data_IF_776843642581
#
_entry.id   IF_776843642581
#
_cell.length_a   1.000
_cell.length_b   1.000
_cell.length_c   1.000
_cell.angle_alpha   90.00
_cell.angle_beta   90.00
_cell.angle_gamma   90.00
#
_symmetry.space_group_name_H-M   'P 1'
#
loop_
_entity.id
_entity.type
_entity.pdbx_description
1 polymer ?
#
# COMPACT_ATOMS: atom_id res chain seq x y z
N UNK A 1 20.18 -41.61 11.23
CA UNK A 1 18.81 -41.24 10.26
C UNK A 1 17.86 -40.06 11.43
N UNK A 2 18.63 -38.67 11.58
CA UNK A 2 17.56 -37.90 12.03
C UNK A 2 17.73 -36.69 10.85
N UNK A 3 16.55 -36.61 9.92
CA UNK A 3 16.19 -35.34 9.48
C UNK A 3 14.32 -35.06 9.31
N UNK A 4 13.94 -35.47 10.41
CA UNK A 4 12.68 -35.61 10.88
C UNK A 4 12.11 -33.86 11.20
N UNK A 5 13.10 -33.31 12.14
CA UNK A 5 13.19 -32.63 13.21
C UNK A 5 13.33 -30.95 12.57
N UNK A 6 14.11 -30.91 11.70
CA UNK A 6 15.17 -29.68 11.12
C UNK A 6 14.10 -29.32 10.20
N UNK A 7 13.16 -30.19 9.17
CA UNK A 7 12.50 -29.62 7.86
C UNK A 7 11.38 -28.65 8.69
N UNK A 8 10.95 -29.34 9.56
CA UNK A 8 9.42 -28.52 10.08
C UNK A 8 9.89 -27.35 10.57
N UNK A 9 10.66 -26.80 11.07
CA UNK A 9 11.10 -25.80 11.88
C UNK A 9 11.31 -24.64 10.57
N UNK A 10 12.37 -25.01 9.90
CA UNK A 10 12.63 -24.35 8.56
C UNK A 10 11.45 -23.84 7.80
N UNK A 11 10.61 -24.60 7.49
CA UNK A 11 9.60 -24.23 6.64
C UNK A 11 8.47 -23.60 7.20
N UNK A 12 8.34 -23.80 8.57
CA UNK A 12 8.09 -22.96 10.25
C UNK A 12 8.10 -21.54 9.78
N UNK A 13 9.30 -21.69 9.95
CA UNK A 13 10.14 -19.52 9.59
C UNK A 13 9.75 -19.24 8.43
N UNK A 14 10.18 -20.00 7.11
CA UNK A 14 9.69 -19.48 5.79
C UNK A 14 8.14 -19.12 5.74
N UNK A 15 7.32 -19.80 6.03
CA UNK A 15 6.03 -19.85 6.23
C UNK A 15 5.48 -18.31 6.73
N UNK A 16 6.39 -18.12 8.19
CA UNK A 16 6.23 -17.03 9.02
C UNK A 16 6.83 -15.94 8.94
N UNK A 17 7.91 -15.57 7.92
CA UNK A 17 9.12 -14.92 7.42
C UNK A 17 8.24 -14.12 6.06
N UNK A 18 7.54 -15.32 4.96
CA UNK A 18 6.84 -14.72 3.84
C UNK A 18 5.23 -14.68 3.47
N UNK A 19 4.66 -14.58 5.00
CA UNK A 19 3.40 -14.51 5.23
C UNK A 19 2.29 -15.21 4.44
N UNK A 20 2.46 -16.75 4.91
CA UNK A 20 2.56 -17.69 3.59
C UNK A 20 2.39 -17.75 2.45
N UNK A 21 3.46 -17.34 2.07
CA UNK A 21 4.49 -16.78 0.64
C UNK A 21 3.59 -16.25 -0.34
N UNK A 22 2.41 -14.48 0.52
CA UNK A 22 1.99 -13.97 -0.14
C UNK A 22 2.73 -12.50 -0.60
N UNK A 23 3.98 -12.85 0.19
CA UNK A 23 4.65 -11.02 -0.16
C UNK A 23 5.14 -11.69 -1.49
N UNK A 24 5.70 -10.61 -1.90
CA UNK A 24 5.96 -10.09 -3.46
C UNK A 24 4.67 -10.37 -4.19
N UNK A 25 3.33 -11.09 -4.00
CA UNK A 25 2.43 -11.33 -5.18
C UNK A 25 1.78 -9.48 -5.55
N UNK A 26 1.38 -9.62 -6.61
CA UNK A 26 0.98 -7.96 -6.96
C UNK A 26 -0.72 -8.18 -6.56
N UNK A 27 -1.40 -7.37 -5.42
CA UNK A 27 -2.67 -7.87 -5.23
C UNK A 27 -3.03 -5.88 -5.34
N UNK A 28 -4.80 -6.01 -5.48
CA UNK A 28 -5.57 -4.55 -5.56
C UNK A 28 -5.05 -3.99 -6.64
N UNK A 29 -4.92 -4.80 -7.58
CA UNK A 29 -5.22 -4.11 -9.63
C UNK A 29 -6.25 -3.28 -9.74
N UNK A 30 -6.27 -2.32 -10.50
CA UNK A 30 -6.92 -1.27 -11.27
C UNK A 30 -6.34 -0.84 -12.15
N UNK A 31 -6.66 -1.23 -13.54
CA UNK A 31 -6.64 -0.46 -15.04
C UNK A 31 -6.92 1.15 -14.28
N UNK A 32 -6.03 1.95 -15.51
CA UNK A 32 -6.28 3.58 -15.37
C UNK A 32 -7.39 3.49 -16.73
N UNK A 33 -8.19 4.84 -16.57
CA UNK A 33 -8.74 5.01 -17.23
C UNK A 33 -8.79 5.35 -19.02
N UNK A 34 -7.80 5.80 -18.78
CA UNK A 34 -7.21 5.74 -20.53
C UNK A 34 -6.86 4.44 -21.11
N UNK A 35 -6.73 2.99 -19.76
CA UNK A 35 -6.27 2.09 -20.69
C UNK A 35 -4.31 1.05 -20.63
N UNK A 36 -4.01 2.61 -20.33
CA UNK A 36 -2.37 2.23 -20.55
C UNK A 36 -1.97 2.27 -19.24
N UNK A 37 -2.13 2.23 -18.43
CA UNK A 37 -1.29 1.95 -16.88
C UNK A 37 -2.26 1.04 -16.28
N UNK A 38 -1.78 -0.06 -15.70
CA UNK A 38 -2.31 -0.32 -14.50
C UNK A 38 -1.43 -0.20 -13.32
N UNK A 39 -2.38 0.06 -12.15
CA UNK A 39 -1.39 0.00 -10.72
C UNK A 39 -1.93 -1.03 -10.02
N UNK A 40 -1.46 -1.35 -8.63
CA UNK A 40 -1.10 -2.46 -8.13
C UNK A 40 -0.28 -2.29 -7.10
N UNK A 41 -0.52 -3.34 -5.25
CA UNK A 41 0.31 -3.51 -4.57
C UNK A 41 1.04 -4.57 -4.26
N UNK A 42 2.40 -4.44 -4.11
CA UNK A 42 3.67 -5.49 -4.29
C UNK A 42 4.54 -4.92 -3.29
N UNK A 43 4.74 -6.01 -2.56
CA UNK A 43 6.39 -5.86 -1.52
C UNK A 43 7.61 -5.98 -3.01
N UNK A 44 8.87 -5.75 -2.37
CA UNK A 44 10.28 -5.58 -3.33
C UNK A 44 10.02 -6.99 -3.26
N UNK A 45 9.88 -7.82 -2.60
CA UNK A 45 10.69 -9.13 -2.34
C UNK A 45 9.89 -10.60 -1.70
N UNK A 46 10.06 -11.50 -1.43
CA UNK A 46 8.66 -12.59 -0.99
C UNK A 46 9.24 -12.61 0.53
N UNK A 47 10.11 -11.61 1.72
CA UNK A 47 10.27 -11.10 2.70
C UNK A 47 9.90 -9.92 3.34
N UNK A 48 9.62 -9.16 2.45
CA UNK A 48 9.52 -7.73 2.59
C UNK A 48 8.02 -7.62 2.70
N UNK A 49 7.46 -7.20 4.17
CA UNK A 49 6.35 -6.94 4.98
C UNK A 49 5.81 -5.14 4.37
N UNK A 50 6.58 -4.73 3.82
CA UNK A 50 5.88 -3.41 3.33
C UNK A 50 5.37 -3.63 1.36
N UNK A 51 4.46 -3.00 1.25
CA UNK A 51 3.80 -2.66 0.12
C UNK A 51 4.19 -1.30 -0.46
N UNK A 52 4.60 -1.35 -1.45
CA UNK A 52 4.74 -0.59 -2.15
C UNK A 52 3.22 -0.08 -3.23
N UNK A 53 3.34 1.10 -3.81
CA UNK A 53 2.65 1.41 -5.00
C UNK A 53 3.01 1.20 -5.90
N UNK A 54 2.97 0.30 -7.42
CA UNK A 54 3.19 0.02 -8.27
C UNK A 54 3.04 0.82 -9.44
N UNK A 55 3.35 0.77 -10.64
CA UNK A 55 2.59 1.47 -11.81
C UNK A 55 3.10 0.56 -12.94
N UNK A 56 2.11 -0.42 -13.72
CA UNK A 56 2.78 -0.53 -15.09
C UNK A 56 2.22 0.20 -16.15
N UNK A 57 3.27 0.18 -17.37
CA UNK A 57 2.91 0.92 -18.65
C UNK A 57 2.41 -0.80 -19.31
N UNK A 58 1.47 -0.54 -20.37
CA UNK A 58 0.87 -1.83 -20.56
C UNK A 58 1.24 -1.68 -22.26
N UNK A 59 1.64 -0.70 -22.63
CA UNK A 59 2.28 -0.41 -24.19
C UNK A 59 3.69 -0.70 -23.97
N UNK A 60 4.56 -0.82 -23.10
CA UNK A 60 5.87 -0.69 -23.34
C UNK A 60 6.18 -2.18 -22.38
N UNK A 61 5.68 -2.28 -21.67
CA UNK A 61 5.57 -3.65 -20.87
C UNK A 61 6.01 -2.94 -19.09
N UNK A 62 7.14 -1.52 -19.30
CA UNK A 62 7.95 -1.01 -18.21
C UNK A 62 6.99 -1.05 -16.71
N UNK A 63 7.44 -1.77 -15.71
CA UNK A 63 6.74 -1.69 -14.20
C UNK A 63 7.70 -0.48 -13.61
N UNK A 64 7.00 -0.48 -13.26
CA UNK A 64 8.00 1.35 -11.84
C UNK A 64 7.41 1.80 -10.30
N UNK A 65 7.84 1.89 -9.48
CA UNK A 65 7.40 2.13 -8.40
C UNK A 65 6.75 3.45 -8.17
N UNK A 66 5.83 3.67 -7.98
CA UNK A 66 5.33 4.86 -7.71
C UNK A 66 4.86 5.74 -6.32
N UNK A 67 4.67 4.79 -5.54
CA UNK A 67 4.89 5.39 -3.98
C UNK A 67 5.43 4.54 -3.41
N UNK A 68 6.37 4.63 -2.36
CA UNK A 68 7.25 3.89 -1.24
C UNK A 68 7.10 4.82 -0.11
N UNK A 69 6.77 4.35 0.77
CA UNK A 69 6.24 5.14 2.26
C UNK A 69 6.96 4.97 3.00
N UNK A 70 8.98 3.90 2.55
CA UNK A 70 10.02 4.08 3.45
C UNK A 70 10.84 5.51 2.60
N UNK A 71 10.53 5.84 1.08
CA UNK A 71 11.28 7.53 1.06
C UNK A 71 10.49 7.81 1.70
N UNK A 72 10.24 8.30 2.34
CA UNK A 72 9.68 9.47 2.94
C UNK A 72 10.15 9.52 4.94
N UNK A 73 10.72 8.54 5.04
CA UNK A 73 11.26 8.22 6.55
C UNK A 73 12.22 9.68 7.12
N UNK A 74 11.45 10.68 6.91
CA UNK A 74 11.89 12.14 8.11
C UNK A 74 10.55 11.82 8.84
N UNK A 75 9.29 11.38 8.70
CA UNK A 75 8.31 11.66 9.51
C UNK A 75 7.01 10.68 9.88
N UNK A 76 8.03 9.30 10.71
CA UNK A 76 7.64 8.11 11.31
C UNK A 76 8.25 8.11 12.60
N UNK A 77 8.03 8.53 13.83
CA UNK A 77 7.97 7.96 14.95
C UNK A 77 7.03 7.47 15.41
N UNK A 78 7.08 6.28 15.20
CA UNK A 78 5.69 5.52 15.73
C UNK A 78 4.80 5.52 16.70
N UNK A 79 3.60 6.17 16.56
CA UNK A 79 2.81 6.46 17.81
C UNK A 79 2.40 5.41 18.07
N UNK A 80 1.97 4.60 19.53
CA UNK A 80 1.71 3.66 20.19
C UNK A 80 -0.38 2.93 19.62
N UNK A 81 -0.31 4.22 19.34
CA UNK A 81 -2.21 4.07 18.94
C UNK A 81 -1.72 3.03 17.42
N UNK A 82 -0.57 3.05 16.86
CA UNK A 82 -1.01 2.76 15.27
C UNK A 82 -0.61 1.69 15.29
N UNK A 83 0.33 0.96 16.23
CA UNK A 83 0.85 -0.68 16.62
C UNK A 83 -0.58 -1.52 16.94
N UNK A 84 -1.05 -0.91 18.53
CA UNK A 84 -2.33 -1.34 19.37
C UNK A 84 -3.70 -1.77 18.05
N UNK A 85 -3.31 -0.43 17.41
CA UNK A 85 -4.80 -0.67 16.18
C UNK A 85 -4.06 -1.79 14.85
N UNK A 86 -2.83 -2.07 14.55
CA UNK A 86 -2.65 -3.63 13.42
C UNK A 86 -2.53 -4.66 14.41
N UNK A 87 -2.58 -4.72 15.51
CA UNK A 87 -3.19 -5.90 16.49
C UNK A 87 -4.44 -6.25 15.92
N UNK A 88 -5.36 -5.30 15.90
CA UNK A 88 -6.79 -5.16 15.95
C UNK A 88 -7.73 -5.67 14.44
N UNK A 89 -6.87 -4.84 13.64
CA UNK A 89 -7.02 -5.25 12.19
C UNK A 89 -6.19 -6.72 10.87
N UNK A 90 -5.63 -7.01 12.04
CA UNK A 90 -4.94 -8.26 11.25
C UNK A 90 -4.20 -7.96 10.44
N UNK A 91 -4.03 -6.53 10.05
CA UNK A 91 -3.21 -6.22 8.63
C UNK A 91 -1.53 -6.57 9.26
N UNK A 92 -0.86 -7.49 8.83
CA UNK A 92 0.42 -7.96 8.63
C UNK A 92 1.21 -7.36 7.87
N UNK A 93 0.53 -6.65 7.18
CA UNK A 93 1.52 -5.84 5.79
C UNK A 93 1.93 -4.23 6.44
N UNK A 94 2.79 -3.64 6.14
CA UNK A 94 3.22 -2.08 6.44
C UNK A 94 3.12 -1.44 5.29
N UNK A 95 3.43 -0.32 5.09
CA UNK A 95 3.31 0.39 4.05
C UNK A 95 2.18 0.81 3.47
N UNK A 96 1.68 0.69 2.44
CA UNK A 96 0.81 1.48 1.41
C UNK A 96 0.14 -0.02 1.04
N UNK A 97 -1.32 -0.17 2.30
CA UNK A 97 -2.19 -1.54 2.38
C UNK A 97 -3.37 -1.16 1.72
N UNK A 98 -3.83 -0.18 0.60
CA UNK A 98 -4.79 0.41 -0.06
C UNK A 98 -4.57 1.56 -0.96
N UNK A 99 -5.41 1.54 -1.81
CA UNK A 99 -5.21 2.66 -2.45
C UNK A 99 -6.67 3.17 -3.53
N UNK A 100 -7.02 4.23 -4.11
CA UNK A 100 -8.40 4.43 -4.70
C UNK A 100 -7.61 5.66 -5.89
N UNK A 101 -8.49 5.12 -7.16
CA UNK A 101 -8.08 5.97 -8.61
C UNK A 101 -9.60 6.75 -8.48
N UNK A 102 -9.13 8.03 -9.40
CA UNK A 102 -10.04 8.41 -10.08
C UNK A 102 -10.71 7.78 -11.41
N UNK A 103 -12.47 8.27 -11.62
CA UNK A 103 -12.53 7.22 -12.82
C UNK A 103 -12.32 7.78 -14.27
N UNK A 104 -11.40 8.96 -14.23
CA UNK A 104 -10.39 9.41 -15.06
C UNK A 104 -9.02 9.05 -15.29
N UNK A 105 -8.48 8.28 -14.25
CA UNK A 105 -7.24 7.48 -14.46
C UNK A 105 -6.30 9.01 -14.24
N UNK A 106 -6.49 9.30 -13.22
CA UNK A 106 -5.20 10.67 -13.48
C UNK A 106 -4.90 10.97 -12.06
N UNK A 107 -5.40 10.80 -10.78
CA UNK A 107 -5.06 10.86 -9.29
C UNK A 107 -5.26 9.62 -8.72
N UNK A 108 -4.38 8.82 -8.17
CA UNK A 108 -4.60 8.01 -7.36
C UNK A 108 -4.39 8.56 -5.87
N UNK A 109 -5.17 7.90 -4.75
CA UNK A 109 -5.08 8.43 -3.25
C UNK A 109 -5.24 7.32 -2.67
N UNK A 110 -3.99 7.69 -1.10
CA UNK A 110 -3.87 6.83 -0.51
C UNK A 110 -3.52 7.48 0.90
N UNK A 111 -3.76 6.76 2.00
CA UNK A 111 -2.81 7.17 3.43
C UNK A 111 -1.86 6.15 3.78
N UNK A 112 -0.62 6.84 4.49
CA UNK A 112 0.22 6.05 5.06
C UNK A 112 0.88 7.05 6.34
N UNK A 113 0.55 6.29 7.60
CA UNK A 113 0.66 6.94 8.86
C UNK A 113 -0.39 7.76 8.84
N UNK A 114 -1.54 7.77 8.34
CA UNK A 114 -2.99 8.57 8.14
C UNK A 114 -2.73 9.97 7.61
N UNK A 115 -1.57 10.41 7.19
CA UNK A 115 -1.73 11.49 6.15
C UNK A 115 -2.19 10.87 4.19
N UNK A 116 -2.80 11.78 4.16
CA UNK A 116 -3.08 12.12 2.91
C UNK A 116 -2.64 12.00 1.49
N UNK A 117 -2.28 11.30 0.80
CA UNK A 117 -1.40 11.48 -0.38
C UNK A 117 -2.25 11.37 -1.25
N UNK A 118 -2.41 11.98 -2.48
CA UNK A 118 -2.33 11.82 -4.40
C UNK A 118 -1.13 11.56 -4.80
N UNK A 119 -1.22 10.70 -5.63
CA UNK A 119 0.12 11.13 -6.87
C UNK A 119 -0.73 11.02 -8.45
N UNK A 120 -0.06 11.62 -9.46
CA UNK A 120 -0.27 11.26 -10.66
C UNK A 120 0.72 10.05 -11.16
N UNK A 121 -0.26 9.21 -11.49
CA UNK A 121 -0.12 7.87 -11.65
C UNK A 121 1.21 8.00 -13.53
N UNK A 122 0.67 8.92 -14.29
CA UNK A 122 1.56 9.13 -15.60
C UNK A 122 2.35 9.89 -15.34
N UNK A 123 2.54 10.91 -14.47
CA UNK A 123 3.75 11.20 -14.23
C UNK A 123 4.46 11.03 -13.15
N UNK A 124 4.17 10.65 -12.13
CA UNK A 124 4.71 10.26 -10.94
C UNK A 124 4.77 11.04 -9.51
N UNK A 125 4.04 12.62 -10.26
CA UNK A 125 3.84 13.78 -9.46
C UNK A 125 3.44 13.48 -7.85
N UNK A 126 3.67 13.54 -6.73
CA UNK A 126 2.85 13.03 -5.33
C UNK A 126 2.68 14.64 -4.44
N UNK A 127 1.19 14.71 -4.57
CA UNK A 127 0.69 15.64 -3.68
C UNK A 127 -0.01 15.28 -2.07
N UNK A 128 0.56 16.48 -1.25
CA UNK A 128 0.50 16.00 0.29
C UNK A 128 -0.78 16.99 0.83
N UNK A 129 -2.04 16.04 0.99
CA UNK A 129 -3.25 16.87 1.53
C UNK A 129 -3.23 17.17 3.45
N UNK A 130 -3.16 18.10 3.90
CA UNK A 130 -3.55 18.39 5.33
C UNK A 130 -4.99 17.84 5.83
N UNK A 131 -4.88 17.16 6.13
CA UNK A 131 -6.39 16.48 7.36
C UNK A 131 -6.82 17.20 8.86
N UNK A 132 -7.67 17.03 9.11
CA UNK A 132 -8.31 16.84 10.27
C UNK A 132 -7.64 16.10 11.84
N UNK A 133 -7.27 14.83 11.14
CA UNK A 133 -7.08 13.65 11.93
C UNK A 133 -6.52 12.71 10.72
N UNK A 134 -6.55 11.99 11.29
CA UNK A 134 -5.50 10.35 10.61
C UNK A 134 -6.70 9.92 9.87
N UNK A 135 -6.55 10.25 7.92
CA UNK A 135 -7.16 9.49 7.68
C UNK A 135 -7.24 7.78 6.58
N UNK A 136 -8.36 7.76 7.02
CA UNK A 136 -8.74 5.59 6.65
C UNK A 136 -9.63 5.82 5.69
N UNK A 137 -9.13 4.65 4.22
CA UNK A 137 -9.71 4.43 3.03
C UNK A 137 -10.13 5.56 2.40
N UNK A 138 -9.28 6.48 1.52
CA UNK A 138 -9.33 7.74 1.08
C UNK A 138 -9.87 7.14 -0.22
N UNK A 139 -10.95 7.93 -0.67
CA UNK A 139 -11.79 7.58 -1.47
C UNK A 139 -11.74 8.82 -2.63
N UNK A 140 -11.33 8.82 -3.91
CA UNK A 140 -11.42 9.76 -4.82
C UNK A 140 -12.72 9.65 -6.09
N UNK A 141 -13.31 10.95 -6.14
CA UNK A 141 -13.93 10.76 -7.29
C UNK A 141 -14.40 12.79 -7.64
N UNK A 142 -15.27 13.01 -9.24
CA UNK A 142 -14.85 13.61 -9.57
C UNK A 142 -14.12 15.14 -8.86
N UNK A 143 -12.59 14.86 -8.19
CA UNK A 143 -11.80 16.07 -7.89
C UNK A 143 -12.18 15.79 -6.15
N UNK A 144 -13.14 15.12 -5.59
CA UNK A 144 -13.15 15.36 -4.23
C UNK A 144 -12.60 14.17 -3.72
N UNK A 145 -12.04 14.26 -2.46
CA UNK A 145 -11.49 12.97 -1.83
C UNK A 145 -12.22 13.18 -0.48
N UNK A 146 -13.11 12.00 -0.04
CA UNK A 146 -13.45 11.49 1.13
C UNK A 146 -12.81 10.16 1.90
N UNK A 147 -12.74 10.15 3.20
CA UNK A 147 -12.64 9.54 3.98
C UNK A 147 -12.65 8.94 5.22
N UNK A 148 -12.10 8.48 6.25
CA UNK A 148 -13.35 8.52 7.54
C UNK A 148 -11.82 8.66 8.50
N UNK A 149 -12.13 9.63 9.25
CA UNK A 149 -11.51 10.48 10.40
C UNK A 149 -12.41 10.38 12.03
N UNK A 150 -11.68 9.96 12.62
CA UNK A 150 -12.30 9.60 14.30
C UNK A 150 -13.73 8.42 14.01
N UNK A 151 -13.94 7.77 12.83
CA UNK A 151 -14.92 7.01 12.95
C UNK A 151 -16.40 8.00 12.28
N UNK A 152 -15.86 8.78 11.70
CA UNK A 152 -16.69 9.85 10.89
C UNK A 152 -16.27 9.65 9.25
N UNK A 153 -17.21 9.96 8.52
CA UNK A 153 -16.69 10.80 7.35
C UNK A 153 -16.62 11.60 7.08
N UNK A 154 -15.58 12.20 6.41
CA UNK A 154 -14.73 13.11 6.36
C UNK A 154 -14.70 13.35 4.65
N UNK A 155 -14.88 14.42 3.87
CA UNK A 155 -15.16 14.60 2.80
C UNK A 155 -14.14 16.32 2.39
#
# INVERSE_FOLDING_TARGET
>A
MSQTIEYDDQFARRLAETQNFTLGYPRNFVLGGDGKWALFLKSDGPTDSNLRLWRWNLETNATSVLLDARADEQTVQLNEVEKERRERLRERAGGITSFAIDAHGTCVVTSVGGELICADYTTGEVTRYDSPGYVIDPRVAHGRIAGVIDRALWL
#
